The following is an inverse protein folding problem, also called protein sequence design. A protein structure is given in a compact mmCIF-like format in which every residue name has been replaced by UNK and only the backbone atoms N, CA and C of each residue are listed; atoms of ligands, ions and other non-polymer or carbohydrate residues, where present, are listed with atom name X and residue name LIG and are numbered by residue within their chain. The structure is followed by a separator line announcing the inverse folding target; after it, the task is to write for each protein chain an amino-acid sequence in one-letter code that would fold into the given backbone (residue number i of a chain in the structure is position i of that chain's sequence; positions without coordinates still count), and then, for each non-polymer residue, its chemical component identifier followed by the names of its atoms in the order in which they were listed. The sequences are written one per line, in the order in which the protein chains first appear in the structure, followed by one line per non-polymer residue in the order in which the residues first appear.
data_IF_386723701710
#
_entry.id   IF_386723701710
#
_cell.length_a   1.000
_cell.length_b   1.000
_cell.length_c   1.000
_cell.angle_alpha   90.00
_cell.angle_beta   90.00
_cell.angle_gamma   90.00
#
_symmetry.space_group_name_H-M   'P 1'
#
loop_
_entity.id
_entity.type
_entity.pdbx_description
1 polymer ?
#
# COMPACT_ATOMS: atom_id res chain seq x y z
N UNK A 1 -21.61 -7.45 -3.44
CA UNK A 1 -21.85 -8.84 -2.64
C UNK A 1 -22.23 -9.25 -1.57
N UNK A 2 -24.01 -9.76 -2.28
CA UNK A 2 -24.98 -10.17 -1.70
C UNK A 2 -24.90 -11.95 -1.24
N UNK A 3 -25.22 -11.62 0.27
CA UNK A 3 -25.67 -12.77 0.79
C UNK A 3 -24.63 -13.85 1.26
N UNK A 4 -23.41 -13.95 1.17
CA UNK A 4 -22.66 -14.94 1.55
C UNK A 4 -21.68 -14.90 2.84
N UNK A 5 -22.34 -15.12 3.87
CA UNK A 5 -21.86 -14.92 5.48
C UNK A 5 -20.29 -15.81 5.48
N UNK A 6 -19.21 -14.47 5.35
CA UNK A 6 -18.05 -15.02 4.97
C UNK A 6 -17.41 -16.04 6.61
N UNK A 7 -16.55 -17.23 6.70
CA UNK A 7 -16.52 -18.09 7.93
C UNK A 7 -15.28 -16.83 8.32
N UNK A 8 -15.78 -16.69 10.07
CA UNK A 8 -14.71 -16.15 10.83
C UNK A 8 -12.96 -16.06 10.41
N UNK A 9 -12.85 -15.16 10.92
CA UNK A 9 -11.26 -15.39 11.32
C UNK A 9 -10.86 -16.33 12.01
N UNK A 10 -9.75 -17.36 11.96
CA UNK A 10 -9.36 -18.26 13.09
C UNK A 10 -8.80 -18.07 14.07
N UNK A 11 -9.13 -18.68 15.47
CA UNK A 11 -8.89 -18.14 16.68
C UNK A 11 -7.20 -18.97 17.22
N UNK A 12 -6.94 -19.92 16.16
CA UNK A 12 -5.94 -20.76 16.64
C UNK A 12 -4.35 -20.44 15.30
N UNK A 13 -4.48 -19.47 15.33
CA UNK A 13 -3.25 -18.73 14.16
C UNK A 13 -2.41 -17.61 14.77
N UNK A 14 -1.68 -17.55 14.79
CA UNK A 14 -0.42 -16.41 15.39
C UNK A 14 -0.83 -14.54 14.56
N UNK A 15 -1.07 -14.06 15.20
CA UNK A 15 -1.79 -12.79 14.86
C UNK A 15 -0.79 -11.33 16.19
N UNK A 16 -0.73 -10.35 14.90
CA UNK A 16 0.33 -9.31 15.66
C UNK A 16 -0.79 -8.46 16.02
N UNK A 17 -0.79 -8.11 17.45
CA UNK A 17 -1.79 -7.06 17.89
C UNK A 17 -1.41 -5.34 17.40
N UNK A 18 -2.00 -5.06 16.28
CA UNK A 18 -2.15 -3.66 16.05
C UNK A 18 -2.78 -2.39 17.07
N UNK A 19 -2.49 -1.51 17.27
CA UNK A 19 -2.90 -0.06 17.84
C UNK A 19 -4.27 0.35 16.80
N UNK A 20 -5.37 0.23 17.80
CA UNK A 20 -6.74 0.97 16.94
C UNK A 20 -6.72 2.29 17.25
N UNK A 21 -6.73 3.22 15.97
CA UNK A 21 -6.75 4.90 16.50
C UNK A 21 -7.86 5.02 15.55
N UNK A 22 -8.42 6.18 16.23
CA UNK A 22 -9.40 6.80 16.09
C UNK A 22 -9.51 8.16 15.19
N UNK A 23 -9.83 8.03 14.05
CA UNK A 23 -9.44 8.65 13.19
C UNK A 23 -10.62 10.40 13.54
N UNK A 24 -11.52 9.91 13.94
CA UNK A 24 -12.21 11.40 14.64
C UNK A 24 -11.50 12.24 15.26
N UNK A 25 -11.08 11.00 16.56
CA UNK A 25 -9.90 12.05 17.70
C UNK A 25 -8.67 12.81 17.13
N UNK A 26 -8.56 11.77 16.29
CA UNK A 26 -7.19 12.51 15.58
C UNK A 26 -7.44 13.71 14.76
N UNK A 27 -8.69 13.84 13.64
CA UNK A 27 -8.98 15.36 13.04
C UNK A 27 -9.52 15.98 14.29
N UNK A 28 -10.03 15.83 15.68
CA UNK A 28 -9.84 16.92 16.08
C UNK A 28 -8.69 17.43 17.25
N UNK A 29 -7.85 16.34 16.62
CA UNK A 29 -6.15 17.11 17.54
C UNK A 29 -6.35 16.57 19.30
N UNK A 30 -6.56 15.50 19.38
CA UNK A 30 -6.62 14.97 20.54
C UNK A 30 -5.32 13.96 20.66
N UNK A 31 -4.28 14.93 21.37
CA UNK A 31 -3.12 14.57 21.94
C UNK A 31 -2.75 12.95 22.58
N UNK A 32 -3.78 12.45 22.91
CA UNK A 32 -3.24 10.81 23.51
C UNK A 32 -3.65 10.33 22.27
N UNK A 33 -4.29 10.40 21.22
CA UNK A 33 -4.81 9.47 20.47
C UNK A 33 -3.95 10.24 19.26
N UNK A 34 -3.08 10.99 18.89
CA UNK A 34 -1.81 11.61 18.13
C UNK A 34 -1.00 11.44 18.96
N UNK A 35 -0.29 10.71 20.20
CA UNK A 35 0.48 9.80 20.56
C UNK A 35 0.91 8.30 20.46
N UNK A 36 -0.50 8.00 20.63
CA UNK A 36 -0.73 6.55 20.18
C UNK A 36 -0.61 6.51 18.46
N UNK A 37 -0.71 6.85 17.96
CA UNK A 37 -0.30 7.23 16.34
C UNK A 37 0.58 7.28 16.20
N UNK A 38 1.59 8.04 16.68
CA UNK A 38 2.66 8.01 16.44
C UNK A 38 3.81 7.23 17.41
N UNK A 39 3.10 6.94 17.67
CA UNK A 39 3.76 5.08 18.70
C UNK A 39 3.94 3.74 17.42
N UNK A 40 2.76 4.00 17.00
CA UNK A 40 2.76 2.89 15.77
C UNK A 40 3.01 3.04 14.76
N UNK A 41 3.35 4.65 14.69
CA UNK A 41 4.13 4.70 13.03
C UNK A 41 5.59 4.52 13.45
N UNK A 42 6.44 4.93 14.86
CA UNK A 42 7.63 5.22 14.65
C UNK A 42 7.90 3.39 15.62
N UNK A 43 6.97 2.65 16.36
CA UNK A 43 7.63 0.97 16.02
C UNK A 43 7.24 -0.07 15.28
N UNK A 44 6.12 -0.09 14.62
CA UNK A 44 5.92 -1.41 13.75
C UNK A 44 5.49 -0.41 12.54
N UNK A 45 5.09 0.72 12.47
CA UNK A 45 4.80 1.15 11.21
C UNK A 45 3.60 0.88 10.76
N UNK A 46 2.66 0.41 11.67
CA UNK A 46 0.91 -0.27 11.06
C UNK A 46 0.14 -0.01 12.18
N UNK A 47 -1.58 0.07 11.73
CA UNK A 47 -1.98 0.38 12.64
C UNK A 47 -3.26 0.00 12.33
N UNK A 48 -4.64 -0.23 13.11
CA UNK A 48 -6.14 -0.09 12.27
C UNK A 48 -6.48 1.34 12.53
N UNK A 49 -7.19 1.80 11.79
CA UNK A 49 -7.95 3.10 12.06
C UNK A 49 -9.53 2.45 11.92
N UNK A 50 -10.18 3.53 12.76
CA UNK A 50 -11.61 3.24 12.91
C UNK A 50 -12.35 4.43 12.79
N UNK A 51 -13.49 5.21 12.49
CA UNK A 51 -14.33 6.32 12.09
C UNK A 51 -13.72 7.10 11.36
N UNK A 52 -13.08 6.47 10.39
CA UNK A 52 -13.12 7.37 9.10
C UNK A 52 -13.80 7.20 8.11
N UNK A 53 -15.22 6.53 8.32
CA UNK A 53 -15.85 7.06 7.69
C UNK A 53 -16.02 7.26 5.70
N UNK A 54 -15.25 5.78 5.39
CA UNK A 54 -14.94 5.75 4.17
C UNK A 54 -15.57 4.03 4.02
N UNK A 55 -16.78 3.79 4.53
CA UNK A 55 -16.71 2.43 4.40
C UNK A 55 -18.18 1.82 3.00
N UNK A 56 -18.82 3.13 2.74
CA UNK A 56 -19.51 3.13 1.68
C UNK A 56 -19.17 3.26 0.45
N UNK A 57 -18.48 4.51 0.11
CA UNK A 57 -17.21 4.16 -0.78
C UNK A 57 -15.72 2.86 -1.32
N UNK A 58 -16.13 2.54 -0.19
CA UNK A 58 -15.18 1.24 0.27
C UNK A 58 -16.03 -0.31 -0.57
N UNK A 59 -17.33 -0.28 0.16
CA UNK A 59 -18.20 -0.87 -0.51
C UNK A 59 -18.50 -0.90 -2.05
N UNK A 60 -18.59 0.37 -2.60
CA UNK A 60 -18.66 0.61 -3.82
C UNK A 60 -17.43 0.24 -4.70
N UNK A 61 -16.55 0.04 -4.07
CA UNK A 61 -15.45 -0.41 -5.22
C UNK A 61 -14.59 -1.30 -4.84
N UNK A 62 -15.00 -2.11 -3.69
CA UNK A 62 -15.57 -3.67 -4.07
C UNK A 62 -16.69 -4.35 -5.18
N UNK A 63 -17.81 -3.56 -5.27
CA UNK A 63 -18.83 -4.14 -5.90
C UNK A 63 -18.26 -3.74 -7.61
N UNK A 64 -17.40 -2.29 -8.02
CA UNK A 64 -16.76 -2.30 -9.04
C UNK A 64 -15.55 -3.24 -9.58
N UNK A 65 -15.05 -3.13 -8.40
CA UNK A 65 -14.01 -3.91 -8.53
C UNK A 65 -13.88 -5.70 -8.96
N UNK A 66 -15.48 -6.28 -8.50
CA UNK A 66 -15.72 -7.49 -8.86
C UNK A 66 -16.73 -7.45 -10.40
N UNK A 67 -17.38 -6.52 -10.85
CA UNK A 67 -17.73 -6.10 -11.90
C UNK A 67 -16.86 -5.95 -13.46
N UNK A 68 -15.30 -5.38 -12.83
CA UNK A 68 -14.40 -5.14 -13.41
C UNK A 68 -13.65 -6.49 -13.80
N UNK A 69 -13.31 -7.11 -12.81
CA UNK A 69 -12.55 -8.47 -12.94
C UNK A 69 -13.39 -9.40 -13.28
N UNK A 70 -14.77 -9.89 -13.50
CA UNK A 70 -15.81 -10.28 -14.46
C UNK A 70 -15.47 -10.13 -15.52
N UNK A 71 -15.42 -9.33 -16.24
CA UNK A 71 -14.83 -8.82 -17.67
C UNK A 71 -14.24 -9.93 -18.16
N UNK A 72 -14.26 -10.36 -19.96
CA UNK A 72 -13.50 -11.43 -20.15
C UNK A 72 -12.17 -10.74 -20.36
N UNK A 73 -11.20 -11.96 -20.10
CA UNK A 73 -9.74 -11.53 -20.17
C UNK A 73 -9.14 -10.66 -20.98
N UNK A 74 -9.64 -10.59 -22.31
CA UNK A 74 -9.16 -10.11 -23.38
C UNK A 74 -9.61 -8.50 -23.24
N UNK A 75 -10.62 -8.36 -22.98
CA UNK A 75 -11.22 -6.94 -22.30
C UNK A 75 -10.93 -6.02 -21.26
N UNK A 76 -10.10 -6.71 -20.48
CA UNK A 76 -9.31 -6.55 -19.16
C UNK A 76 -8.00 -6.02 -19.79
N UNK A 77 -7.19 -6.98 -20.73
CA UNK A 77 -6.34 -6.87 -21.08
C UNK A 77 -5.68 -5.72 -22.32
N UNK A 78 -6.98 -4.69 -22.84
CA UNK A 78 -6.82 -3.94 -23.37
C UNK A 78 -6.43 -2.41 -22.21
N UNK A 79 -6.70 -2.84 -21.21
CA UNK A 79 -5.80 -1.92 -20.04
C UNK A 79 -4.86 -2.43 -19.33
N UNK A 80 -4.00 -3.15 -20.05
CA UNK A 80 -3.45 -3.69 -19.13
C UNK A 80 -2.00 -2.64 -18.72
N UNK A 81 -1.45 -2.62 -17.41
CA UNK A 81 -0.28 -1.57 -16.79
C UNK A 81 1.19 -1.34 -17.98
N UNK A 82 1.46 -2.60 -18.53
CA UNK A 82 2.25 -2.74 -19.20
C UNK A 82 3.64 -2.92 -18.41
N UNK A 83 5.20 -3.25 -18.84
CA UNK A 83 5.86 -3.46 -18.22
C UNK A 83 7.06 -2.33 -18.21
N UNK A 84 6.88 -1.04 -18.07
CA UNK A 84 7.55 0.55 -18.75
C UNK A 84 7.45 0.76 -17.31
N UNK A 85 7.29 0.32 -16.32
CA UNK A 85 7.57 1.29 -14.24
C UNK A 85 5.82 1.98 -14.21
N UNK A 86 5.12 1.94 -15.47
CA UNK A 86 3.74 2.19 -14.89
C UNK A 86 2.90 1.52 -14.15
N UNK A 87 2.34 1.85 -13.22
CA UNK A 87 1.31 0.83 -12.46
C UNK A 87 -0.68 1.24 -12.72
N UNK A 88 -0.08 2.03 -13.08
CA UNK A 88 -1.72 2.14 -13.44
C UNK A 88 -2.54 1.35 -14.43
N UNK A 89 -3.66 0.81 -14.42
CA UNK A 89 -4.39 0.04 -15.07
C UNK A 89 -4.30 -1.33 -14.73
N UNK A 90 -4.67 -2.22 -15.44
CA UNK A 90 -5.45 -4.17 -15.42
C UNK A 90 -3.74 -5.03 -14.99
N UNK A 91 -3.35 -5.16 -14.13
CA UNK A 91 -2.09 -6.13 -13.82
C UNK A 91 -3.22 -7.45 -13.44
N UNK A 92 -2.55 -8.79 -14.37
CA UNK A 92 -3.18 -10.30 -14.57
C UNK A 92 -2.25 -10.83 -13.79
N UNK A 93 -3.20 -11.67 -13.37
CA UNK A 93 -2.41 -12.99 -12.49
C UNK A 93 -1.09 -13.49 -13.16
N UNK A 94 0.38 -13.60 -12.33
CA UNK A 94 1.72 -14.57 -12.42
C UNK A 94 1.93 -13.65 -13.34
N UNK A 95 1.80 -12.35 -13.79
CA UNK A 95 2.23 -11.20 -14.22
C UNK A 95 3.64 -10.85 -13.37
N UNK A 96 4.14 -11.01 -12.16
CA UNK A 96 4.96 -10.89 -11.50
C UNK A 96 5.70 -12.41 -10.81
N UNK A 97 7.29 -11.58 -10.30
CA UNK A 97 7.89 -12.50 -9.60
C UNK A 97 7.61 -12.63 -8.26
N UNK A 98 7.83 -13.60 -7.34
CA UNK A 98 7.56 -13.23 -5.77
C UNK A 98 8.77 -13.98 -5.08
N UNK A 99 9.73 -14.22 -5.99
CA UNK A 99 10.91 -14.65 -5.65
C UNK A 99 12.29 -14.31 -5.85
N UNK A 100 13.17 -14.17 -5.77
CA UNK A 100 14.71 -14.39 -6.73
C UNK A 100 14.91 -15.10 -8.00
N UNK A 101 13.98 -16.23 -7.44
CA UNK A 101 14.49 -17.30 -8.65
C UNK A 101 13.61 -17.01 -10.04
N UNK A 102 12.64 -16.73 -9.79
CA UNK A 102 11.89 -15.81 -11.21
C UNK A 102 10.79 -17.48 -11.56
N UNK A 103 11.35 -18.12 -10.56
CA UNK A 103 9.99 -19.45 -10.78
C UNK A 103 8.85 -19.28 -9.90
N UNK A 104 8.70 -18.64 -9.11
CA UNK A 104 7.36 -18.62 -8.88
C UNK A 104 6.85 -17.28 -8.74
N UNK A 105 5.37 -16.91 -9.32
CA UNK A 105 4.40 -15.93 -9.96
C UNK A 105 3.43 -15.55 -8.59
N UNK A 106 2.84 -14.71 -8.79
CA UNK A 106 1.89 -13.85 -8.08
C UNK A 106 0.45 -14.38 -8.34
N UNK A 107 -0.15 -14.32 -7.24
CA UNK A 107 -1.47 -15.42 -8.01
C UNK A 107 -2.87 -14.41 -8.01
N UNK A 108 -2.20 -12.81 -8.02
CA UNK A 108 -3.35 -12.11 -7.67
C UNK A 108 -3.76 -11.32 -9.31
N UNK A 109 -4.97 -10.33 -9.43
CA UNK A 109 -5.02 -9.69 -10.47
C UNK A 109 -5.54 -8.39 -9.95
N UNK A 110 -5.45 -7.43 -10.24
CA UNK A 110 -5.34 -6.02 -9.59
C UNK A 110 -6.17 -4.98 -11.11
N UNK A 111 -6.50 -3.98 -10.60
CA UNK A 111 -7.18 -2.76 -11.37
C UNK A 111 -6.29 -1.39 -10.23
N UNK A 112 -5.50 -0.91 -10.78
CA UNK A 112 -5.04 0.11 -9.88
C UNK A 112 -5.82 1.66 -10.97
N UNK A 113 -6.90 2.86 -10.22
CA UNK A 113 -6.96 3.10 -10.67
C UNK A 113 -5.94 5.08 -10.32
N UNK A 114 -5.42 5.44 -11.30
CA UNK A 114 -4.57 7.10 -10.72
C UNK A 114 -5.26 7.74 -10.17
N UNK A 115 -4.94 8.34 -8.78
CA UNK A 115 -5.94 9.46 -8.42
C UNK A 115 -5.94 10.77 -9.24
N UNK A 116 -4.61 10.63 -10.26
CA UNK A 116 -4.77 11.98 -11.14
C UNK A 116 -5.84 11.99 -12.14
N UNK A 117 -6.18 10.90 -12.06
CA UNK A 117 -7.59 10.47 -13.57
C UNK A 117 -8.65 10.91 -12.80
N UNK A 118 -8.47 10.00 -11.57
CA UNK A 118 -9.75 10.12 -10.31
C UNK A 118 -9.97 11.59 -10.42
N UNK A 119 -9.31 12.55 -9.59
CA UNK A 119 -9.49 13.91 -9.77
C UNK A 119 -10.06 14.52 -11.14
N UNK A 120 -9.33 14.81 -12.10
CA UNK A 120 -9.50 15.27 -13.08
C UNK A 120 -10.83 14.88 -13.95
N UNK A 121 -11.53 13.19 -14.08
CA UNK A 121 -12.69 13.26 -14.61
C UNK A 121 -13.77 13.98 -14.91
N UNK A 122 -13.73 14.41 -16.21
CA UNK A 122 -14.05 13.46 -16.97
C UNK A 122 -12.83 13.68 -17.96
N UNK A 123 -11.56 14.22 -17.28
CA UNK A 123 -10.41 14.57 -18.67
C UNK A 123 -9.20 13.29 -18.29
N UNK A 124 -8.92 12.99 -18.89
CA UNK A 124 -8.30 12.00 -18.89
C UNK A 124 -6.58 12.68 -18.12
N UNK A 125 -6.02 12.10 -17.42
CA UNK A 125 -4.95 12.75 -17.05
C UNK A 125 -3.47 12.20 -17.65
N UNK A 126 -4.01 11.05 -17.23
CA UNK A 126 -3.13 9.65 -17.26
C UNK A 126 -3.07 8.41 -18.32
N UNK A 127 -4.47 8.13 -18.13
CA UNK A 127 -5.08 7.13 -18.99
C UNK A 127 -6.71 6.58 -19.03
N UNK A 128 -6.79 5.91 -20.01
CA UNK A 128 -8.24 5.18 -20.29
C UNK A 128 -8.38 3.92 -18.96
N UNK A 129 -9.94 3.58 -18.92
CA UNK A 129 -10.25 2.43 -17.71
C UNK A 129 -11.27 1.91 -18.47
N UNK A 130 -11.61 0.23 -17.94
CA UNK A 130 -12.53 -0.05 -19.00
C UNK A 130 -13.98 0.76 -18.54
N UNK A 131 -14.68 0.16 -19.25
CA UNK A 131 -16.14 1.06 -18.98
C UNK A 131 -17.21 1.20 -17.64
N UNK A 132 -16.39 -0.45 -16.69
CA UNK A 132 -17.18 -0.64 -15.49
C UNK A 132 -16.48 0.41 -14.34
N UNK A 133 -14.95 0.92 -14.66
CA UNK A 133 -14.36 1.69 -13.96
C UNK A 133 -15.12 3.11 -14.46
N UNK A 134 -15.15 3.21 -15.56
CA UNK A 134 -15.53 4.75 -16.14
C UNK A 134 -16.97 5.24 -15.88
N UNK A 135 -17.52 4.28 -15.73
CA UNK A 135 -19.05 4.63 -15.48
C UNK A 135 -19.32 4.77 -13.82
N UNK A 136 -18.22 3.99 -13.07
CA UNK A 136 -18.32 4.52 -11.65
C UNK A 136 -17.23 5.21 -10.84
N UNK A 137 -16.88 6.03 -12.26
CA UNK A 137 -15.98 7.31 -11.52
C UNK A 137 -16.21 8.42 -10.47
N UNK A 138 -17.60 8.98 -11.21
CA UNK A 138 -18.10 10.25 -10.29
C UNK A 138 -18.75 9.39 -9.58
N UNK A 139 -19.10 8.17 -9.09
CA UNK A 139 -20.23 7.90 -8.22
C UNK A 139 -19.15 7.39 -6.99
N UNK A 140 -18.08 6.52 -7.46
CA UNK A 140 -17.72 5.94 -6.56
C UNK A 140 -16.13 6.26 -6.75
N UNK A 141 -15.69 6.33 -7.17
CA UNK A 141 -13.71 6.04 -7.25
C UNK A 141 -13.19 7.38 -7.11
N UNK A 142 -13.79 8.28 -7.34
CA UNK A 142 -13.82 9.80 -7.24
C UNK A 142 -14.20 10.16 -5.55
N UNK A 143 -14.95 9.50 -5.30
CA UNK A 143 -15.74 9.68 -4.13
C UNK A 143 -14.10 8.93 -2.90
N UNK A 144 -14.54 7.74 -3.47
CA UNK A 144 -13.23 6.84 -2.44
C UNK A 144 -11.97 7.81 -2.85
N UNK A 145 -10.95 8.05 -3.62
CA UNK A 145 -9.89 8.62 -3.67
C UNK A 145 -9.69 9.88 -2.99
N UNK A 146 -10.91 11.19 -2.94
CA UNK A 146 -11.25 12.22 -2.33
C UNK A 146 -11.30 11.74 -1.08
N UNK A 147 -11.61 10.65 -0.23
CA UNK A 147 -11.75 10.29 0.89
C UNK A 147 -10.97 9.86 1.85
N UNK A 148 -10.27 9.14 1.09
CA UNK A 148 -8.82 9.12 1.42
C UNK A 148 -7.82 9.69 1.35
N UNK A 149 -7.98 10.35 0.67
CA UNK A 149 -6.59 12.19 0.23
C UNK A 149 -7.19 12.72 1.95
N UNK A 150 -8.32 12.71 2.19
CA UNK A 150 -8.74 12.95 3.56
C UNK A 150 -8.33 12.54 4.42
N UNK A 151 -8.42 11.32 4.77
CA UNK A 151 -7.61 10.76 6.03
C UNK A 151 -6.30 10.71 5.38
N UNK A 152 -5.36 10.42 4.86
CA UNK A 152 -4.35 10.02 4.67
C UNK A 152 -3.11 11.96 4.42
N UNK A 153 -4.18 12.76 4.48
CA UNK A 153 -3.07 13.91 4.69
C UNK A 153 -3.92 14.26 5.81
N UNK A 154 -4.57 13.91 6.61
CA UNK A 154 -4.70 14.12 8.31
C UNK A 154 -3.85 13.38 9.04
N UNK A 155 -3.02 12.70 8.95
CA UNK A 155 -2.36 11.52 8.82
C UNK A 155 -1.24 12.32 8.86
N UNK A 156 -0.50 12.34 7.98
CA UNK A 156 0.89 13.21 6.97
C UNK A 156 0.99 14.61 7.86
N UNK A 157 0.09 14.82 8.14
CA UNK A 157 0.01 16.47 9.15
C UNK A 157 0.48 15.90 10.62
N UNK A 158 -0.15 15.37 11.20
CA UNK A 158 0.33 14.99 12.15
C UNK A 158 1.86 14.38 12.19
N UNK A 159 2.00 13.67 11.65
CA UNK A 159 3.98 13.29 11.17
C UNK A 159 4.24 14.38 10.75
N UNK A 160 4.13 15.24 9.97
CA UNK A 160 4.80 16.22 9.88
C UNK A 160 5.07 17.33 10.94
N UNK A 161 4.16 17.20 12.42
CA UNK A 161 4.26 18.29 12.84
C UNK A 161 5.17 17.28 14.26
N UNK A 162 4.55 16.41 14.51
CA UNK A 162 5.63 15.64 14.94
C UNK A 162 7.00 15.53 14.74
N UNK A 163 7.49 15.21 13.67
CA UNK A 163 8.71 15.28 13.31
C UNK A 163 9.21 16.44 13.33
N UNK A 164 8.34 17.45 14.26
CA UNK A 164 9.46 19.11 14.26
C UNK A 164 9.51 19.86 12.66
N UNK A 165 8.86 19.09 11.41
CA UNK A 165 9.08 19.72 10.12
C UNK A 165 8.57 20.92 10.31
N UNK A 166 8.41 22.09 9.50
CA UNK A 166 7.57 23.47 8.97
C UNK A 166 6.59 22.93 8.86
N UNK A 167 5.77 23.95 9.03
CA UNK A 167 4.00 23.36 8.40
C UNK A 167 3.75 23.53 7.42
N UNK A 168 3.50 21.84 6.76
CA UNK A 168 2.60 21.25 5.18
C UNK A 168 4.16 21.07 4.55
N UNK A 169 5.44 20.73 5.28
CA UNK A 169 6.47 20.26 4.65
C UNK A 169 5.88 19.15 4.01
N UNK A 170 5.59 18.12 5.00
CA UNK A 170 5.19 16.64 4.00
C UNK A 170 3.80 16.76 2.97
N UNK A 171 3.09 18.02 2.76
CA UNK A 171 2.36 17.95 2.14
C UNK A 171 2.47 18.50 0.71
N UNK A 172 3.76 19.45 0.98
CA UNK A 172 4.32 19.69 -0.04
C UNK A 172 4.92 18.96 -1.34
N UNK A 173 5.50 17.61 -0.14
CA UNK A 173 5.90 16.66 -1.29
C UNK A 173 4.84 15.62 -1.79
N UNK A 174 3.75 16.20 -1.64
CA UNK A 174 2.41 15.23 -2.11
C UNK A 174 1.42 16.34 -2.35
N UNK A 175 2.26 17.47 -3.17
CA UNK A 175 1.43 18.22 -3.90
C UNK A 175 0.21 17.91 -4.82
N UNK A 176 -1.38 18.18 -4.39
CA UNK A 176 -2.22 16.86 -5.04
C UNK A 176 -2.32 17.87 -6.84
N UNK A 177 -1.53 19.11 -7.19
CA UNK A 177 -1.67 19.35 -8.32
C UNK A 177 -0.47 18.47 -9.38
N UNK A 178 0.45 18.34 -8.52
CA UNK A 178 1.79 17.58 -9.01
C UNK A 178 1.17 16.51 -9.44
N UNK A 179 1.59 15.89 -10.38
CA UNK A 179 1.06 13.77 -10.69
C UNK A 179 2.33 13.25 -10.07
N UNK A 180 1.63 12.20 -9.54
CA UNK A 180 2.28 11.17 -8.82
C UNK A 180 1.57 9.94 -8.67
N UNK A 181 2.64 8.84 -8.63
CA UNK A 181 2.13 7.69 -8.67
C UNK A 181 0.75 7.33 -7.64
N UNK A 182 0.27 8.13 -7.07
CA UNK A 182 -0.84 8.04 -6.13
C UNK A 182 -2.05 7.15 -6.80
N UNK A 183 -2.32 6.35 -6.33
CA UNK A 183 -3.49 5.74 -6.88
C UNK A 183 -4.31 4.71 -6.03
N UNK A 184 -5.68 3.94 -5.69
CA UNK A 184 -6.40 3.32 -5.85
C UNK A 184 -6.47 1.99 -6.49
N UNK A 185 -5.96 0.90 -5.48
CA UNK A 185 -5.77 -0.35 -5.94
C UNK A 185 -7.07 -1.32 -5.64
N UNK A 186 -8.06 -2.28 -6.35
CA UNK A 186 -8.89 -3.02 -6.05
C UNK A 186 -8.22 -4.46 -6.29
N UNK A 187 -7.75 -5.50 -5.63
CA UNK A 187 -7.36 -6.81 -5.83
C UNK A 187 -8.41 -7.50 -6.11
N UNK A 188 -8.14 -8.47 -6.89
CA UNK A 188 -9.10 -10.13 -6.13
C UNK A 188 -7.64 -10.88 -6.29
N UNK A 189 -7.69 -11.88 -5.08
CA UNK A 189 -6.78 -13.09 -5.01
C UNK A 189 -8.40 -14.23 -5.44
N UNK A 190 -7.57 -15.92 -5.55
CA UNK A 190 -8.48 -16.45 -6.28
C UNK A 190 -8.63 -17.61 -5.02
N UNK A 191 -9.75 -18.15 -4.61
CA UNK A 191 -9.46 -19.46 -3.67
C UNK A 191 -8.53 -20.16 -3.82
N UNK A 192 -7.91 -20.68 -2.45
CA UNK A 192 -6.40 -21.30 -2.47
C UNK A 192 -6.82 -22.55 -1.33
N UNK A 193 -7.99 -22.96 -1.12
CA UNK A 193 -7.73 -23.71 -0.38
C UNK A 193 -6.72 -25.16 0.19
N UNK A 194 -6.26 -25.60 -0.77
CA UNK A 194 -5.51 -27.02 -0.56
C UNK A 194 -3.74 -26.21 -0.62
N UNK A 195 -3.81 -24.85 -0.46
CA UNK A 195 -2.18 -24.37 -0.64
C UNK A 195 -1.70 -24.31 1.14
N UNK A 196 -0.53 -24.80 0.96
CA UNK A 196 0.41 -24.48 1.54
C UNK A 196 0.37 -23.00 2.42
N UNK A 197 0.29 -22.40 3.30
CA UNK A 197 1.08 -20.99 3.76
C UNK A 197 2.26 -20.36 3.37
N UNK A 198 3.37 -20.99 2.56
CA UNK A 198 4.32 -20.99 1.84
C UNK A 198 4.02 -20.77 0.88
N UNK A 199 3.30 -20.88 0.25
CA UNK A 199 2.40 -19.94 -1.06
C UNK A 199 2.56 -18.68 -1.03
N UNK A 200 3.06 -17.81 -1.92
CA UNK A 200 3.28 -16.37 -1.34
C UNK A 200 2.11 -15.59 -2.54
N UNK A 201 0.91 -15.14 -1.92
CA UNK A 201 0.30 -14.50 -3.16
C UNK A 201 0.86 -13.06 -3.56
N UNK A 202 1.88 -12.41 -2.48
CA UNK A 202 2.09 -11.08 -2.81
C UNK A 202 3.35 -11.63 -1.71
N UNK A 203 4.41 -11.24 -2.47
CA UNK A 203 5.85 -11.32 -1.53
C UNK A 203 6.34 -10.38 -0.67
N UNK A 204 6.84 -10.56 0.41
CA UNK A 204 7.12 -10.11 1.51
C UNK A 204 7.58 -8.57 1.01
N UNK A 205 7.46 -7.70 1.37
CA UNK A 205 7.77 -6.32 0.64
C UNK A 205 7.83 -5.04 1.53
N UNK A 206 7.99 -3.51 1.57
CA UNK A 206 7.55 -2.73 2.08
C UNK A 206 7.04 -1.50 0.50
N UNK A 207 6.04 -1.10 1.32
CA UNK A 207 5.03 -0.30 0.36
C UNK A 207 5.90 0.55 -0.35
N UNK A 208 5.44 1.49 -1.78
CA UNK A 208 6.41 2.17 -2.52
C UNK A 208 6.21 3.77 -1.55
N UNK A 209 5.52 3.98 -1.53
CA UNK A 209 4.86 5.44 -1.45
C UNK A 209 4.94 5.88 0.16
N UNK A 210 4.20 6.67 0.30
CA UNK A 210 4.70 7.34 2.06
C UNK A 210 3.24 6.34 3.01
N UNK A 211 2.07 6.66 2.60
CA UNK A 211 1.37 5.93 3.31
C UNK A 211 0.43 4.68 2.90
N UNK A 212 -0.05 3.91 3.10
CA UNK A 212 -1.10 3.19 2.73
C UNK A 212 -2.40 2.61 3.46
N UNK A 213 -3.69 2.87 2.89
CA UNK A 213 -4.86 2.45 3.59
C UNK A 213 -6.11 1.77 2.89
N UNK A 214 -6.00 0.48 3.68
CA UNK A 214 -5.88 -0.51 3.22
C UNK A 214 -7.75 -1.14 3.63
N UNK A 215 -8.27 -1.99 2.56
CA UNK A 215 -9.39 -2.35 3.59
C UNK A 215 -9.64 -3.90 2.71
N UNK A 216 -9.81 -4.89 3.93
CA UNK A 216 -9.18 -6.31 3.79
C UNK A 216 -11.10 -6.77 4.02
N UNK A 217 -11.60 -7.80 3.53
CA UNK A 217 -12.72 -8.58 4.25
C UNK A 217 -12.09 -10.24 4.65
N UNK A 218 -11.13 -10.65 4.26
CA UNK A 218 -10.35 -11.89 4.89
C UNK A 218 -9.14 -11.50 5.26
N UNK A 219 -8.52 -12.57 5.82
CA UNK A 219 -7.24 -12.88 6.23
C UNK A 219 -6.29 -12.78 4.88
N UNK A 220 -5.00 -13.18 5.53
CA UNK A 220 -3.70 -13.16 3.81
C UNK A 220 -2.59 -12.35 4.25
N UNK A 221 -3.04 -10.99 5.16
CA UNK A 221 -1.89 -9.94 5.68
C UNK A 221 -1.01 -10.72 6.50
N UNK A 222 0.00 -10.79 6.35
CA UNK A 222 1.03 -10.81 7.64
C UNK A 222 2.17 -9.99 7.43
N UNK A 223 2.34 -9.73 8.79
CA UNK A 223 3.41 -8.74 8.79
C UNK A 223 4.52 -9.50 9.43
N UNK A 224 5.78 -8.88 9.31
CA UNK A 224 7.15 -9.48 10.00
C UNK A 224 7.53 -8.45 11.18
N UNK A 225 7.51 -8.80 12.56
CA UNK A 225 7.44 -7.22 13.49
C UNK A 225 8.99 -7.33 14.02
N UNK A 226 9.65 -6.10 13.79
CA UNK A 226 11.20 -6.17 13.85
C UNK A 226 11.82 -6.63 15.09
N UNK A 227 12.69 -7.25 14.85
CA UNK A 227 13.39 -8.18 16.19
C UNK A 227 12.49 -9.36 16.07
N UNK A 228 11.59 -10.32 15.07
CA UNK A 228 10.88 -11.39 15.57
C UNK A 228 11.63 -12.29 14.12
N UNK A 229 11.13 -13.87 14.56
CA UNK A 229 11.58 -14.41 13.00
C UNK A 229 10.74 -15.06 12.47
N UNK A 230 9.48 -14.73 13.41
CA UNK A 230 8.05 -15.28 12.01
C UNK A 230 7.16 -14.36 11.95
N UNK A 231 6.68 -14.64 10.63
CA UNK A 231 5.08 -13.86 10.13
C UNK A 231 3.93 -13.96 11.27
N UNK A 232 3.41 -12.98 11.41
CA UNK A 232 1.85 -12.81 12.57
C UNK A 232 1.06 -12.37 11.51
N UNK A 233 -0.18 -12.93 11.74
CA UNK A 233 -1.34 -12.36 10.86
C UNK A 233 -1.89 -10.92 11.31
N UNK A 234 -2.44 -10.13 10.15
CA UNK A 234 -3.34 -9.04 10.87
C UNK A 234 -4.78 -9.38 10.93
N UNK A 235 -5.62 -9.63 11.46
CA UNK A 235 -6.68 -9.62 11.67
C UNK A 235 -7.27 -8.64 11.47
N UNK A 236 -8.51 -8.83 9.53
CA UNK A 236 -9.37 -7.86 9.52
C UNK A 236 -10.32 -7.64 10.69
N UNK A 237 -10.48 -6.69 10.96
CA UNK A 237 -11.67 -5.70 11.92
C UNK A 237 -12.80 -5.04 10.97
N UNK A 238 -14.42 -5.26 10.60
CA UNK A 238 -15.07 -4.78 10.24
C UNK A 238 -15.24 -3.15 10.75
N UNK A 239 -15.38 -2.26 9.98
CA UNK A 239 -15.26 -0.67 10.04
C UNK A 239 -13.76 -0.50 10.41
N UNK A 240 -12.79 -1.25 10.22
CA UNK A 240 -11.63 -0.55 10.72
C UNK A 240 -10.50 -0.56 9.21
N UNK A 241 -9.84 0.06 8.41
CA UNK A 241 -8.89 0.15 7.69
C UNK A 241 -7.68 -0.48 8.47
N UNK A 242 -6.68 -1.20 7.83
CA UNK A 242 -5.32 -0.98 8.27
C UNK A 242 -4.36 -0.07 7.68
N UNK A 243 -3.74 0.72 8.23
CA UNK A 243 -2.99 1.57 7.76
C UNK A 243 -1.27 1.25 7.77
N UNK A 244 -0.54 1.40 7.21
CA UNK A 244 1.00 1.34 6.91
C UNK A 244 1.41 2.77 6.39
N UNK A 245 2.84 2.99 7.16
CA UNK A 245 4.15 3.86 7.24
C UNK A 245 4.44 2.81 5.44
N UNK A 246 4.82 3.52 4.39
CA UNK A 246 5.27 2.59 3.42
C UNK A 246 7.26 3.83 2.98
N UNK A 247 7.75 3.57 2.24
CA UNK A 247 9.69 3.47 1.80
C UNK A 247 9.61 5.06 2.04
N UNK A 248 8.64 6.08 1.32
CA UNK A 248 9.42 7.38 0.91
C UNK A 248 8.85 7.99 2.03
N UNK A 249 8.41 7.58 3.03
CA UNK A 249 7.68 8.67 4.34
C UNK A 249 8.81 7.98 5.62
N UNK A 250 9.23 7.14 5.31
CA UNK A 250 10.28 5.89 6.10
C UNK A 250 11.64 7.27 5.77
N UNK A 251 12.00 7.20 4.47
CA UNK A 251 12.99 7.70 3.65
C UNK A 251 13.18 9.46 4.20
N UNK A 252 11.69 9.88 3.72
CA UNK A 252 11.62 11.26 4.49
C UNK A 252 12.18 11.68 6.21
N UNK A 253 11.57 10.84 6.69
CA UNK A 253 11.52 11.09 8.29
C UNK A 253 13.37 10.55 8.65
N UNK A 254 13.81 10.14 7.67
CA UNK A 254 15.69 9.83 8.76
C UNK A 254 14.92 8.43 8.67
N UNK A 255 14.28 7.42 8.92
CA UNK A 255 14.01 6.04 9.48
C UNK A 255 13.01 6.38 10.52
N UNK A 256 12.64 7.73 11.43
CA UNK A 256 12.10 7.98 12.39
C UNK A 256 10.61 6.81 12.42
N UNK A 257 9.61 7.16 11.56
CA UNK A 257 8.82 6.09 10.56
C UNK A 257 9.48 4.96 10.46
N UNK A 258 8.72 4.02 11.01
CA UNK A 258 8.53 2.61 9.97
C UNK A 258 8.24 2.29 8.89
N UNK A 259 9.03 1.62 7.75
CA UNK A 259 8.49 1.15 6.82
C UNK A 259 8.75 -0.22 7.10
N UNK A 260 7.72 -1.44 7.57
CA UNK A 260 7.80 -2.82 7.75
C UNK A 260 7.77 -3.63 6.52
N UNK A 261 8.57 -5.10 6.59
CA UNK A 261 7.94 -6.02 6.10
C UNK A 261 6.87 -6.71 6.12
N UNK A 262 5.74 -6.76 5.11
CA UNK A 262 4.59 -7.53 4.86
C UNK A 262 4.39 -8.00 3.71
N UNK A 263 3.02 -9.41 4.06
CA UNK A 263 3.48 -10.29 2.73
C UNK A 263 2.01 -10.40 2.73
N UNK A 264 1.20 -11.20 1.49
CA UNK A 264 0.08 -11.77 1.65
C UNK A 264 0.36 -13.40 1.46
N UNK A 265 -0.69 -13.89 2.53
CA UNK A 265 -0.43 -15.56 1.93
C UNK A 265 -1.97 -16.06 1.55
N UNK A 266 -2.16 -16.76 1.36
CA UNK A 266 -3.65 -17.52 1.34
C UNK A 266 -4.27 -17.48 2.92
N UNK A 267 -5.84 -16.68 2.94
CA UNK A 267 -6.50 -16.50 4.24
C UNK A 267 -6.35 -17.88 4.94
N UNK A 268 -6.67 -17.56 6.40
CA UNK A 268 -6.37 -18.57 6.93
C UNK A 268 -6.99 -19.63 7.37
N UNK A 269 -7.11 -21.20 7.42
CA UNK A 269 -8.68 -21.95 7.80
C UNK A 269 -9.56 -21.99 6.65
N UNK A 270 -10.54 -21.90 7.34
CA UNK A 270 -11.45 -21.48 6.36
C UNK A 270 -12.16 -20.47 5.40
N UNK A 271 -11.48 -19.57 5.69
CA UNK A 271 -11.24 -18.49 4.96
C UNK A 271 -10.71 -18.40 3.43
N UNK A 272 -9.88 -19.37 3.31
CA UNK A 272 -8.82 -19.80 1.83
C UNK A 272 -9.97 -20.35 1.46
N UNK A 273 -11.34 -20.80 1.64
CA UNK A 273 -12.20 -21.64 0.37
C UNK A 273 -12.36 -20.42 -0.61
N UNK A 274 -12.73 -18.98 0.29
CA UNK A 274 -13.26 -18.12 -0.54
C UNK A 274 -11.89 -17.29 -1.51
N UNK A 275 -12.67 -16.47 -2.23
CA UNK A 275 -12.01 -15.32 -2.80
C UNK A 275 -12.10 -14.39 -1.70
N UNK A 276 -10.30 -13.89 -1.88
CA UNK A 276 -9.84 -12.81 -1.31
C UNK A 276 -9.97 -11.44 -1.86
N UNK A 277 -10.56 -10.40 -1.27
CA UNK A 277 -10.77 -9.22 -1.91
C UNK A 277 -10.07 -7.63 -1.29
N UNK A 278 -9.37 -7.42 -1.95
CA UNK A 278 -8.71 -6.17 -1.18
C UNK A 278 -8.70 -5.15 -1.73
N UNK A 279 -9.06 -3.82 -0.91
CA UNK A 279 -8.81 -2.20 -1.50
C UNK A 279 -7.78 -1.21 -0.77
N UNK A 280 -6.89 -0.96 -1.60
CA UNK A 280 -5.54 -0.22 -0.80
C UNK A 280 -6.31 1.44 -1.69
N UNK A 281 -5.96 2.36 -1.09
CA UNK A 281 -5.47 3.92 -1.53
C UNK A 281 -4.19 3.91 -0.98
N UNK A 282 -2.92 4.58 -2.03
CA UNK A 282 -1.63 4.42 -2.13
C UNK A 282 -1.35 5.96 -1.82
N UNK A 283 -0.93 6.60 -1.01
CA UNK A 283 -0.65 8.17 -1.04
C UNK A 283 0.75 7.98 -1.48
N UNK A 284 1.49 8.87 -2.37
CA UNK A 284 2.79 8.90 -3.03
C UNK A 284 3.45 10.09 -3.41
N UNK A 285 4.62 10.68 -2.92
CA UNK A 285 5.12 12.05 -3.49
C UNK A 285 4.88 11.90 -5.00
N UNK A 286 5.10 13.57 -5.08
CA UNK A 286 4.89 14.12 -6.48
C UNK A 286 6.02 13.24 -7.24
N UNK A 287 5.62 13.18 -8.32
CA UNK A 287 6.73 12.22 -9.85
C UNK A 287 8.14 12.94 -9.42
N UNK A 288 8.20 14.70 -9.21
CA UNK A 288 9.95 15.01 -9.41
C UNK A 288 10.11 15.37 -8.24
N UNK A 289 9.90 14.56 -6.52
CA UNK A 289 10.17 14.80 -5.40
C UNK A 289 11.49 14.19 -5.35
N UNK A 290 12.80 14.27 -4.95
CA UNK A 290 13.97 13.62 -4.80
C UNK A 290 13.75 12.69 -3.28
N UNK A 291 14.12 11.89 -3.44
CA UNK A 291 13.58 10.83 -2.24
C UNK A 291 15.01 10.87 -1.19
N UNK A 292 14.79 11.39 -0.42
CA UNK A 292 16.32 11.89 0.90
C UNK A 292 15.59 12.22 1.85
N UNK A 293 16.58 11.59 3.26
CA UNK A 293 16.05 12.33 4.50
C UNK A 293 15.97 14.36 4.39
N UNK A 294 14.79 14.57 5.40
CA UNK A 294 14.86 16.78 5.36
C UNK A 294 15.45 16.66 6.18
N UNK A 295 16.79 16.31 6.57
CA UNK A 295 17.48 16.42 7.74
C UNK A 295 17.89 17.89 7.93
N UNK A 296 17.79 18.79 6.90
CA UNK A 296 18.16 20.49 7.24
C UNK A 296 16.60 20.75 7.32
N UNK A 297 15.43 20.09 7.64
CA UNK A 297 14.74 20.82 8.07
C UNK A 297 13.74 20.37 9.48
N UNK A 298 14.07 19.50 10.02
CA UNK A 298 13.94 18.76 10.96
C UNK A 298 15.20 18.57 12.15
N UNK A 299 15.65 18.55 13.54
CA UNK A 299 16.75 18.10 14.28
C UNK A 299 16.38 16.81 14.53
N UNK A 300 14.97 16.21 14.45
CA UNK A 300 14.21 15.02 14.89
C UNK A 300 14.62 13.77 13.81
N UNK A 301 14.86 14.28 12.34
CA UNK A 301 15.02 13.95 11.17
C UNK A 301 16.81 13.74 11.46
N UNK A 302 17.50 14.66 11.78
CA UNK A 302 18.80 14.39 11.35
C UNK A 302 19.68 13.32 12.76
N UNK A 303 18.61 13.70 14.23
CA UNK A 303 19.25 12.12 15.12
C UNK A 303 18.83 11.23 14.58
N UNK A 304 17.33 11.21 13.98
CA UNK A 304 17.25 9.23 13.39
C UNK A 304 18.33 8.90 12.45
N UNK A 305 18.51 9.55 11.72
CA UNK A 305 20.08 9.74 10.48
C UNK A 305 20.83 8.97 11.31
N UNK A 306 21.12 9.59 12.44
CA UNK A 306 22.64 9.96 13.37
C UNK A 306 22.39 8.51 13.95
N UNK A 307 21.53 7.94 14.54
CA UNK A 307 21.13 6.34 15.02
C UNK A 307 20.94 5.49 14.15
N UNK A 308 21.29 5.43 12.92
CA UNK A 308 21.63 4.31 11.90
C UNK A 308 22.39 4.08 10.70
N UNK A 309 23.90 4.33 11.60
CA UNK A 309 24.80 4.24 11.12
C UNK A 309 25.06 2.99 10.03
N UNK A 310 25.43 3.81 8.55
CA UNK A 310 25.53 2.93 7.82
C UNK A 310 24.06 2.71 6.73
N UNK A 311 23.19 3.12 7.03
CA UNK A 311 21.65 3.12 6.23
C UNK A 311 21.83 4.41 5.47
N UNK A 312 21.74 4.34 4.13
CA UNK A 312 20.97 5.27 3.18
C UNK A 312 19.91 6.12 3.57
N UNK A 313 19.51 7.01 3.79
CA UNK A 313 18.22 7.76 3.60
C UNK A 313 18.09 8.65 2.20
N UNK A 314 19.26 8.65 1.02
CA UNK A 314 19.03 9.01 -0.53
C UNK A 314 19.44 8.17 -1.28
N UNK A 315 18.10 7.90 -2.07
CA UNK A 315 18.34 7.27 -3.03
C UNK A 315 18.95 7.23 -4.30
N UNK A 316 19.19 8.45 -4.39
CA UNK A 316 20.09 9.35 -5.88
C UNK A 316 18.89 9.59 -7.09
N UNK A 317 17.52 9.52 -6.37
CA UNK A 317 16.25 9.41 -7.53
C UNK A 317 14.86 10.04 -6.99
N UNK A 318 14.11 10.73 -8.31
CA UNK A 318 13.26 11.31 -7.70
C UNK A 318 12.25 10.20 -7.49
N UNK A 319 10.90 10.04 -7.25
CA UNK A 319 9.56 9.21 -6.10
C UNK A 319 9.16 8.82 -7.91
N UNK A 320 9.24 9.18 -9.08
CA UNK A 320 8.94 8.54 -10.18
C UNK A 320 10.14 7.73 -10.68
N UNK A 321 11.48 7.51 -10.09
CA UNK A 321 12.25 7.19 -10.90
C UNK A 321 12.44 5.69 -10.11
N UNK A 322 12.36 5.79 -8.72
CA UNK A 322 12.21 4.78 -7.68
C UNK A 322 11.37 3.98 -7.84
N UNK A 323 9.66 4.16 -7.96
CA UNK A 323 8.61 3.81 -8.20
C UNK A 323 8.77 3.04 -9.81
N UNK A 324 9.16 3.91 -10.86
CA UNK A 324 9.33 2.65 -11.84
C UNK A 324 10.50 1.79 -12.11
N UNK A 325 11.52 2.29 -11.28
CA UNK A 325 12.17 1.15 -11.03
C UNK A 325 11.68 -0.38 -10.66
N UNK A 326 11.03 -0.24 -9.33
CA UNK A 326 10.69 -0.93 -8.56
C UNK A 326 9.62 -1.96 -9.08
N UNK A 327 8.53 -1.15 -9.86
CA UNK A 327 7.44 -1.54 -11.00
C UNK A 327 8.22 -2.52 -12.28
N UNK A 328 9.33 -1.94 -12.68
CA UNK A 328 9.29 -2.50 -13.82
C UNK A 328 9.93 -3.93 -13.54
N UNK A 329 10.89 -3.77 -12.40
CA UNK A 329 11.62 -4.87 -11.78
C UNK A 329 10.89 -6.14 -11.48
N UNK A 330 9.77 -5.75 -10.82
CA UNK A 330 8.95 -7.36 -10.61
C UNK A 330 8.32 -8.19 -11.50
N UNK A 331 8.34 -6.90 -12.62
CA UNK A 331 7.90 -8.23 -13.69
C UNK A 331 8.57 -9.61 -14.45
N UNK A 332 7.78 -10.25 -14.62
CA UNK A 332 8.50 -11.49 -15.54
C UNK A 332 9.37 -11.29 -16.61
N UNK A 333 8.71 -10.29 -17.38
CA UNK A 333 8.93 -9.91 -18.84
C UNK A 333 10.42 -9.35 -18.78
N UNK A 334 11.01 -8.41 -17.62
CA UNK A 334 11.99 -7.80 -17.36
C UNK A 334 12.71 -8.77 -16.45
N UNK A 335 12.97 -9.72 -16.08
CA UNK A 335 13.42 -10.41 -15.54
C UNK A 335 14.83 -11.54 -16.46
N UNK A 336 16.04 -10.97 -15.65
CA UNK A 336 17.16 -11.72 -16.27
C UNK A 336 18.02 -12.68 -15.43
N UNK A 337 17.71 -12.67 -14.13
CA UNK A 337 18.11 -13.36 -13.07
C UNK A 337 17.82 -12.48 -11.64
N UNK A 338 18.74 -13.01 -11.03
CA UNK A 338 18.44 -12.79 -9.57
C UNK A 338 19.10 -10.97 -8.94
N UNK A 339 19.64 -10.45 -9.76
CA UNK A 339 20.21 -8.98 -9.97
C UNK A 339 19.05 -8.01 -10.37
N UNK A 340 17.97 -8.80 -11.25
CA UNK A 340 16.83 -7.94 -11.53
C UNK A 340 15.91 -7.96 -10.53
N UNK A 341 15.84 -9.25 -9.59
CA UNK A 341 14.98 -9.51 -7.95
C UNK A 341 15.10 -8.12 -7.23
N UNK A 342 16.59 -8.07 -6.65
CA UNK A 342 16.98 -7.12 -5.65
C UNK A 342 16.74 -5.97 -6.21
N UNK A 343 16.89 -5.42 -7.49
CA UNK A 343 16.95 -4.05 -7.90
C UNK A 343 15.74 -3.71 -8.24
N UNK A 344 14.55 -4.88 -8.10
CA UNK A 344 12.83 -4.26 -7.44
C UNK A 344 12.47 -4.56 -6.16
N UNK A 345 13.61 -4.02 -5.26
CA UNK A 345 13.15 -4.11 -3.90
C UNK A 345 13.40 -2.24 -3.83
N UNK A 346 12.84 -2.60 -2.25
CA UNK A 346 12.90 -0.79 -1.72
C UNK A 346 13.98 -0.75 0.20
N UNK A 347 13.33 -0.22 0.80
CA UNK A 347 14.13 -0.19 2.04
C UNK A 347 14.42 -1.68 2.82
N UNK A 348 13.25 -2.71 2.37
CA UNK A 348 13.83 -3.67 2.91
C UNK A 348 14.94 -4.61 2.78
N UNK A 349 15.49 -4.15 1.52
CA UNK A 349 17.00 -4.83 1.53
C UNK A 349 18.38 -4.08 2.56
N UNK A 350 18.53 -4.64 3.19
CA UNK A 350 19.72 -4.51 4.09
C UNK A 350 20.93 -5.41 2.90
N UNK A 351 21.32 -4.89 2.28
CA UNK A 351 22.93 -5.07 1.85
C UNK A 351 23.86 -6.10 2.92
N UNK A 352 23.56 -5.86 4.15
CA UNK A 352 24.44 -6.60 5.26
C UNK A 352 23.50 -7.90 5.69
N UNK A 353 22.46 -8.48 5.13
CA UNK A 353 22.06 -9.62 5.45
C UNK A 353 22.53 -10.70 4.06
N UNK A 354 23.48 -10.74 4.57
CA UNK A 354 24.42 -12.15 3.74
C UNK A 354 24.76 -13.25 4.83
#
# INVERSE_FOLDING_TARGET
MPGTTLPPFPEDVPTHPLLIIDYHLISQGDKQEIDKLWEAATSLGFWYLKNHGADEQVEGMFDMGVETMDLPFEEKMKFEQGDGGRSCGYKRAGANAVDETGVNLDTVEFMNISKDDALAYPKIARREYPDTVSKSMESTVAPFVRKSLDVVYTLLNVFNDKLGLPKGTLARLHDLQEYSGSEARVIKNPPMPDMPPEKIALQAHTDFGSLSFLHNKLGGLQVLPPGHAHWSYIRPIPGHAICNVGDALYVFSGGVLQSNIHRVVPPPGAQGAYERWSLVFFLRPGDSQALRALVEDSQAIADGVAKRPGKTFETGSTAAEWFARRIKNQRIKNWKGPETWKASRGTEHNEQVV
#
